data_IF_261016744917
#
_entry.id   IF_261016744917
#
_cell.length_a   1.000
_cell.length_b   1.000
_cell.length_c   1.000
_cell.angle_alpha   90.00
_cell.angle_beta   90.00
_cell.angle_gamma   90.00
#
_symmetry.space_group_name_H-M   'P 1'
#
loop_
_entity.id
_entity.type
_entity.pdbx_description
1 polymer ?
#
# COMPACT_ATOMS: atom_id res chain seq x y z
N UNK A 1 -10.27 -1.31 40.73
CA UNK A 1 -9.68 -1.75 39.95
C UNK A 1 -10.39 -2.52 38.75
N UNK A 2 -10.97 -1.34 37.58
CA UNK A 2 -11.63 -1.73 36.77
C UNK A 2 -11.02 -1.51 35.07
N UNK A 3 -10.03 -0.32 35.28
CA UNK A 3 -9.52 0.21 34.41
C UNK A 3 -8.91 -0.36 33.47
N UNK A 4 -8.36 -1.16 34.32
CA UNK A 4 -7.01 -2.15 33.08
C UNK A 4 -7.48 -3.01 31.77
N UNK A 5 -8.79 -3.65 32.18
CA UNK A 5 -8.96 -4.50 30.92
C UNK A 5 -9.69 -3.99 29.59
N UNK A 6 -10.37 -2.83 29.89
CA UNK A 6 -10.52 -2.01 28.92
C UNK A 6 -9.43 -1.58 27.97
N UNK A 7 -8.95 -0.73 29.12
CA UNK A 7 -7.20 -0.12 28.26
C UNK A 7 -6.91 -1.24 27.50
N UNK A 8 -6.84 -2.74 28.04
CA UNK A 8 -5.95 -3.93 27.11
C UNK A 8 -6.70 -3.97 26.25
N UNK A 9 -8.14 -3.97 26.44
CA UNK A 9 -8.82 -4.37 24.78
C UNK A 9 -8.51 -3.25 23.58
N UNK A 10 -8.74 -2.11 24.12
CA UNK A 10 -8.62 -0.78 23.38
C UNK A 10 -7.03 -1.26 22.56
N UNK A 11 -5.95 -0.86 23.34
CA UNK A 11 -4.81 -1.69 22.70
C UNK A 11 -4.37 -2.71 22.25
N UNK A 12 -5.36 -4.02 21.99
CA UNK A 12 -5.18 -4.95 21.39
C UNK A 12 -5.99 -4.25 19.87
N UNK A 13 -7.01 -3.97 19.79
CA UNK A 13 -7.35 -3.46 18.84
C UNK A 13 -6.93 -2.70 17.71
N UNK A 14 -6.13 -1.74 18.53
CA UNK A 14 -5.28 -0.72 17.41
C UNK A 14 -3.82 -1.87 17.29
N UNK A 15 -3.94 -2.41 17.56
CA UNK A 15 -1.91 -3.70 17.41
C UNK A 15 -2.83 -4.09 16.26
N UNK A 16 -4.09 -4.53 15.60
CA UNK A 16 -4.24 -5.16 14.43
C UNK A 16 -3.58 -5.24 13.30
N UNK A 17 -3.72 -3.64 12.86
CA UNK A 17 -3.00 -3.13 11.41
C UNK A 17 -1.81 -2.99 12.02
N UNK A 18 -0.78 -3.12 12.97
CA UNK A 18 0.86 -3.39 13.67
C UNK A 18 0.52 -5.22 12.69
N UNK A 19 -0.09 -6.13 13.68
CA UNK A 19 0.54 -7.19 13.25
C UNK A 19 -0.06 -7.92 11.77
N UNK A 20 -0.91 -7.01 11.32
CA UNK A 20 -1.03 -7.60 9.50
C UNK A 20 -0.07 -7.20 8.73
N UNK A 21 0.73 -5.77 8.87
CA UNK A 21 1.86 -5.61 8.31
C UNK A 21 3.14 -6.07 8.48
N UNK A 22 3.06 -6.86 9.94
CA UNK A 22 4.38 -7.65 10.16
C UNK A 22 3.72 -8.73 9.64
N UNK A 23 3.35 -9.41 9.47
CA UNK A 23 2.59 -10.57 8.51
C UNK A 23 3.11 -10.47 7.31
N UNK A 24 2.76 -9.13 7.13
CA UNK A 24 3.39 -8.99 5.25
C UNK A 24 4.78 -7.81 5.05
N UNK A 25 5.45 -8.26 6.05
CA UNK A 25 6.50 -7.50 6.37
C UNK A 25 7.63 -7.73 4.78
N UNK A 26 7.53 -9.53 4.25
CA UNK A 26 8.18 -9.92 3.77
C UNK A 26 8.34 -9.20 2.06
N UNK A 27 6.79 -8.88 1.80
CA UNK A 27 5.88 -8.30 0.65
C UNK A 27 6.68 -6.90 0.36
N UNK A 28 6.71 -6.25 1.54
CA UNK A 28 6.97 -4.60 1.70
C UNK A 28 8.54 -5.11 1.57
N UNK A 29 9.70 -5.84 2.14
CA UNK A 29 11.02 -5.60 1.81
C UNK A 29 10.84 -6.24 0.38
N UNK A 30 10.42 -6.78 -0.12
CA UNK A 30 10.84 -7.26 -1.54
C UNK A 30 10.67 -5.75 -2.43
N UNK A 31 9.46 -5.42 -2.33
CA UNK A 31 8.34 -4.18 -3.05
C UNK A 31 9.89 -2.71 -2.89
N UNK A 32 10.32 -3.30 -1.45
CA UNK A 32 11.30 -2.22 -1.62
C UNK A 32 12.52 -2.18 -2.47
N UNK A 33 13.21 -3.72 -2.67
CA UNK A 33 14.20 -3.99 -3.41
C UNK A 33 13.86 -3.92 -4.28
N UNK A 34 12.99 -3.86 -4.95
CA UNK A 34 12.50 -3.65 -6.47
C UNK A 34 12.98 -2.15 -6.74
N UNK A 35 12.86 -1.44 -5.64
CA UNK A 35 13.42 0.20 -5.75
C UNK A 35 14.64 0.30 -7.09
N UNK A 36 15.93 -0.58 -6.21
CA UNK A 36 16.95 -0.10 -7.13
C UNK A 36 17.14 -0.38 -8.17
N UNK A 37 16.33 -1.74 -8.28
CA UNK A 37 16.48 -2.18 -9.62
C UNK A 37 15.58 -0.97 -10.71
N UNK A 38 14.68 -0.94 -10.40
CA UNK A 38 13.50 0.36 -10.90
C UNK A 38 14.24 1.43 -11.28
N UNK A 39 15.17 1.92 -10.32
CA UNK A 39 15.92 3.25 -10.91
C UNK A 39 17.03 2.92 -11.74
N UNK A 40 17.65 1.94 -11.82
CA UNK A 40 18.94 1.67 -12.95
C UNK A 40 17.64 1.40 -14.19
N UNK A 41 16.47 0.95 -14.31
CA UNK A 41 16.02 0.41 -15.81
C UNK A 41 15.69 2.26 -16.33
N UNK A 42 14.95 2.51 -15.42
CA UNK A 42 14.23 3.78 -15.19
C UNK A 42 14.49 5.57 -15.08
N UNK A 43 15.98 4.96 -14.43
CA UNK A 43 16.56 6.55 -14.11
C UNK A 43 16.38 7.06 -12.36
N UNK A 44 16.95 8.27 -11.91
CA UNK A 44 16.84 8.20 -10.61
C UNK A 44 14.76 8.98 -10.05
N UNK A 45 14.68 9.47 -11.47
CA UNK A 45 13.28 10.39 -10.62
C UNK A 45 12.51 8.90 -10.80
N UNK A 46 12.58 7.91 -10.75
CA UNK A 46 11.26 6.74 -11.50
C UNK A 46 11.06 6.08 -9.95
N UNK A 47 11.76 6.36 -9.15
CA UNK A 47 11.47 5.81 -7.52
C UNK A 47 10.48 6.52 -6.93
N UNK A 48 10.11 7.51 -7.45
CA UNK A 48 8.83 8.50 -6.83
C UNK A 48 7.52 7.22 -6.27
N UNK A 49 7.21 6.26 -7.04
CA UNK A 49 5.76 5.52 -6.37
C UNK A 49 6.52 4.80 -5.40
N UNK A 50 7.62 4.00 -5.11
CA UNK A 50 8.08 3.81 -4.03
C UNK A 50 8.00 4.16 -2.49
N UNK A 51 8.61 5.31 -2.72
CA UNK A 51 8.25 6.05 -1.59
C UNK A 51 6.86 6.37 -1.12
N UNK A 52 6.26 7.03 -2.50
CA UNK A 52 4.34 6.68 -1.65
C UNK A 52 4.24 5.74 -1.31
N UNK A 53 4.21 4.35 -1.45
CA UNK A 53 4.20 3.09 -0.79
C UNK A 53 4.56 3.02 0.32
N UNK A 54 6.32 3.53 0.62
CA UNK A 54 6.65 3.41 1.81
C UNK A 54 5.89 4.41 2.98
N UNK A 55 5.55 4.94 2.25
CA UNK A 55 4.76 6.80 3.20
C UNK A 55 3.11 6.25 3.67
N UNK A 56 2.87 5.43 2.72
CA UNK A 56 1.65 4.67 3.16
C UNK A 56 1.59 3.98 4.20
N UNK A 57 2.81 3.06 4.37
CA UNK A 57 3.34 2.19 5.24
C UNK A 57 3.45 2.65 6.46
N UNK A 58 4.20 3.72 6.44
CA UNK A 58 4.80 4.21 7.61
C UNK A 58 3.51 4.95 8.17
N UNK A 59 2.65 5.58 7.51
CA UNK A 59 1.75 6.19 8.21
C UNK A 59 0.16 4.99 8.91
N UNK A 60 -0.09 4.18 8.33
CA UNK A 60 -0.59 3.43 8.80
C UNK A 60 0.02 2.68 10.30
N UNK A 61 1.66 2.62 10.23
CA UNK A 61 2.50 2.03 11.40
C UNK A 61 1.74 2.97 12.44
N UNK A 62 2.48 4.20 12.25
CA UNK A 62 2.47 5.63 12.89
C UNK A 62 0.86 5.78 13.74
N UNK A 63 0.16 5.57 12.76
CA UNK A 63 -1.55 6.16 13.38
C UNK A 63 -2.02 4.84 14.12
N UNK A 64 -1.37 3.73 14.01
CA UNK A 64 -2.01 2.67 14.66
C UNK A 64 -1.06 2.59 16.19
N UNK A 65 0.05 3.14 16.06
CA UNK A 65 1.07 3.02 17.40
C UNK A 65 0.80 4.38 18.14
N UNK A 66 0.25 5.22 17.49
CA UNK A 66 -0.38 6.79 18.38
C UNK A 66 -1.21 5.93 18.87
N UNK A 67 -2.41 5.80 18.37
CA UNK A 67 -3.56 5.05 19.20
C UNK A 67 -2.97 4.28 20.28
N UNK A 68 -2.56 3.52 20.39
CA UNK A 68 -2.31 2.75 21.24
C UNK A 68 -1.70 3.54 22.20
N UNK A 69 -0.24 4.10 22.02
CA UNK A 69 -0.11 5.10 23.28
C UNK A 69 -1.21 6.17 23.91
N UNK A 70 -2.29 6.47 23.29
CA UNK A 70 -2.94 7.50 24.01
C UNK A 70 -4.04 6.63 24.62
N UNK A 71 -4.49 5.66 24.22
CA UNK A 71 -5.49 4.49 24.89
C UNK A 71 -5.15 4.52 26.22
N UNK A 72 -5.77 5.18 27.47
CA UNK A 72 -5.80 5.02 28.62
C UNK A 72 -5.35 5.87 29.37
N UNK A 73 -4.84 7.01 28.85
CA UNK A 73 -4.86 8.39 28.96
C UNK A 73 -6.03 9.53 29.27
N UNK A 74 -5.93 9.79 30.83
CA UNK A 74 -7.09 10.60 30.91
C UNK A 74 -7.29 11.90 30.07
N UNK A 75 -7.71 11.86 29.46
CA UNK A 75 -8.43 13.06 28.23
C UNK A 75 -7.34 13.16 27.30
N UNK A 76 -6.79 11.90 26.71
CA UNK A 76 -6.05 11.96 25.96
C UNK A 76 -6.75 12.48 24.24
N UNK A 77 -7.97 11.44 24.42
CA UNK A 77 -9.37 11.80 23.39
C UNK A 77 -9.55 12.83 23.17
N UNK A 78 -9.83 13.69 23.94
CA UNK A 78 -10.98 15.02 24.27
C UNK A 78 -9.23 15.92 23.91
N UNK A 79 -8.61 16.27 24.31
CA UNK A 79 -7.18 16.79 24.62
C UNK A 79 -7.12 17.09 22.46
N UNK A 80 -6.67 15.59 21.52
CA UNK A 80 -6.92 15.29 20.47
C UNK A 80 -7.50 14.79 19.67
N UNK A 81 -8.73 15.11 19.56
CA UNK A 81 -10.15 14.38 18.68
C UNK A 81 -9.87 14.69 17.15
N UNK A 82 -9.12 15.56 16.84
CA UNK A 82 -9.06 15.86 15.17
C UNK A 82 -7.10 14.58 14.99
N UNK A 83 -6.49 14.21 16.00
CA UNK A 83 -5.56 13.47 15.51
C UNK A 83 -6.61 12.09 15.83
N UNK A 84 -6.50 11.70 16.64
CA UNK A 84 -7.96 10.34 16.95
C UNK A 84 -8.33 10.10 15.49
N UNK A 85 -9.28 11.16 15.01
CA UNK A 85 -9.85 10.77 13.81
C UNK A 85 -9.10 10.69 13.03
N UNK A 86 -8.30 11.55 12.74
CA UNK A 86 -7.01 11.41 11.66
C UNK A 86 -6.48 10.06 11.28
N UNK A 87 -5.68 9.00 12.56
CA UNK A 87 -4.99 7.97 12.72
C UNK A 87 -6.57 6.90 12.87
N UNK A 88 -7.51 7.17 13.37
CA UNK A 88 -8.51 6.11 13.01
C UNK A 88 -9.03 5.98 11.63
N UNK A 89 -9.20 7.11 10.79
CA UNK A 89 -9.45 6.99 9.53
C UNK A 89 -8.13 6.67 8.59
N UNK A 90 -7.22 6.89 8.87
CA UNK A 90 -5.64 6.01 8.45
C UNK A 90 -5.65 4.45 8.44
N UNK A 91 -6.36 3.76 9.41
CA UNK A 91 -6.24 2.02 9.69
C UNK A 91 -7.43 1.48 9.51
N UNK A 92 -8.43 2.24 9.84
CA UNK A 92 -9.73 1.23 9.12
C UNK A 92 -10.42 2.04 8.03
N UNK A 93 -10.96 1.27 7.17
CA UNK A 93 -11.87 1.29 6.45
C UNK A 93 -13.36 1.91 6.69
N UNK A 94 -13.53 2.60 5.67
CA UNK A 94 -14.94 3.79 6.12
C UNK A 94 -14.64 4.69 6.96
N UNK A 95 -13.82 4.77 7.66
CA UNK A 95 -13.31 5.81 8.89
C UNK A 95 -13.47 7.46 8.16
N UNK A 96 -12.55 7.53 6.87
CA UNK A 96 -12.43 8.70 6.17
C UNK A 96 -13.87 8.97 5.65
N UNK A 97 -14.42 8.48 5.01
CA UNK A 97 -16.16 8.81 4.83
C UNK A 97 -16.65 9.20 5.76
N UNK A 98 -16.86 8.36 7.32
CA UNK A 98 -17.66 8.53 8.37
C UNK A 98 -17.30 9.77 9.02
N UNK A 99 -15.64 10.51 9.31
CA UNK A 99 -15.16 11.59 9.08
C UNK A 99 -15.54 12.74 8.16
N UNK A 100 -16.37 12.46 7.28
CA UNK A 100 -15.97 13.62 5.93
C UNK A 100 -14.47 13.85 5.41
N UNK A 101 -13.44 13.05 5.86
CA UNK A 101 -12.07 13.09 5.26
C UNK A 101 -11.84 12.34 4.00
N UNK A 102 -10.97 12.69 3.54
CA UNK A 102 -10.26 12.21 2.02
C UNK A 102 -9.58 10.96 2.52
N UNK A 103 -9.70 9.53 1.88
CA UNK A 103 -8.93 8.93 1.80
C UNK A 103 -7.41 9.06 1.59
N UNK A 104 -7.00 9.14 2.36
CA UNK A 104 -4.99 9.51 2.08
C UNK A 104 -4.52 8.56 1.90
N UNK A 105 -4.83 7.31 1.83
CA UNK A 105 -3.81 6.43 1.97
C UNK A 105 -4.75 5.35 0.57
N UNK A 106 -5.71 5.22 0.25
CA UNK A 106 -6.39 5.17 -0.84
C UNK A 106 -5.81 6.15 -2.30
N UNK A 107 -5.66 7.10 -2.07
CA UNK A 107 -5.44 8.08 -2.91
C UNK A 107 -3.61 7.97 -3.62
N UNK A 108 -2.87 7.78 -2.48
CA UNK A 108 -1.15 7.65 -2.57
C UNK A 108 -1.37 6.45 -3.32
N UNK A 109 -1.94 5.22 -2.73
CA UNK A 109 -1.93 3.96 -3.79
C UNK A 109 -2.02 4.33 -5.18
N UNK A 110 -3.09 4.53 -5.27
CA UNK A 110 -3.91 4.98 -6.45
C UNK A 110 -2.47 5.62 -6.98
N UNK A 111 -2.43 6.57 -7.17
CA UNK A 111 -1.33 7.10 -7.87
C UNK A 111 -0.11 6.61 -7.97
N UNK A 112 0.25 6.17 -6.79
CA UNK A 112 1.49 5.31 -7.14
C UNK A 112 1.87 4.29 -7.89
N UNK A 113 0.67 3.39 -8.15
CA UNK A 113 0.15 2.06 -9.08
C UNK A 113 -0.21 2.80 -10.62
N UNK A 114 -0.72 4.34 -11.00
CA UNK A 114 -0.87 4.97 -11.67
C UNK A 114 0.67 4.92 -12.24
N UNK A 115 1.41 5.82 -11.57
CA UNK A 115 2.81 6.02 -11.65
C UNK A 115 3.79 4.53 -12.17
N UNK A 116 3.74 3.60 -11.57
CA UNK A 116 4.20 2.59 -11.81
C UNK A 116 4.21 1.94 -13.37
N UNK A 117 2.63 1.87 -13.65
CA UNK A 117 1.66 1.60 -15.04
C UNK A 117 2.20 2.73 -15.84
N UNK A 118 2.56 3.96 -15.79
CA UNK A 118 2.46 4.87 -17.17
C UNK A 118 4.35 4.89 -17.38
N UNK A 119 5.34 3.94 -16.42
CA UNK A 119 6.64 4.12 -16.53
C UNK A 119 6.81 2.50 -17.44
N UNK A 120 5.76 1.98 -16.90
CA UNK A 120 6.37 0.29 -17.19
C UNK A 120 5.33 -0.06 -18.91
N UNK A 121 4.54 0.47 -18.92
CA UNK A 121 3.45 0.79 -20.34
C UNK A 121 4.02 0.84 -21.96
N UNK A 122 5.52 1.77 -21.75
CA UNK A 122 5.95 1.85 -23.15
C UNK A 122 6.80 0.72 -23.18
N UNK A 123 7.42 0.65 -22.01
CA UNK A 123 8.63 -1.02 -22.32
C UNK A 123 7.52 -2.39 -22.32
N UNK A 124 6.50 -2.33 -21.88
CA UNK A 124 5.86 -3.96 -22.06
C UNK A 124 5.32 -4.03 -23.37
N UNK A 125 4.62 -2.92 -23.90
CA UNK A 125 4.38 -2.49 -25.26
C UNK A 125 5.16 -2.77 -26.83
N UNK A 126 6.45 -2.21 -26.04
CA UNK A 126 7.33 -2.62 -27.28
C UNK A 126 8.10 -3.84 -27.19
N UNK A 127 8.07 -4.67 -25.74
CA UNK A 127 8.69 -6.22 -25.87
C UNK A 127 7.44 -6.36 -26.75
N UNK A 128 6.25 -6.56 -26.46
CA UNK A 128 5.25 -7.24 -26.98
C UNK A 128 5.29 -6.96 -28.98
N UNK A 129 5.96 -6.27 -29.27
CA UNK A 129 5.82 -5.73 -30.75
C UNK A 129 7.33 -6.64 -31.26
N UNK A 130 8.26 -6.57 -30.65
CA UNK A 130 9.14 -7.53 -30.37
C UNK A 130 9.11 -8.88 -30.92
N UNK A 131 8.40 -9.42 -29.87
CA UNK A 131 8.32 -10.86 -29.70
C UNK A 131 7.71 -11.50 -30.99
N UNK A 132 7.03 -10.43 -31.87
CA UNK A 132 7.01 -10.54 -33.26
C UNK A 132 7.93 -10.91 -34.20
N UNK A 133 9.21 -10.47 -34.12
CA UNK A 133 10.03 -10.90 -35.23
C UNK A 133 10.26 -12.66 -35.11
N UNK A 134 10.50 -12.76 -36.30
CA UNK A 134 10.52 -14.37 -37.31
C UNK A 134 11.07 -15.64 -36.46
N UNK A 135 12.09 -15.26 -35.53
CA UNK A 135 12.13 -15.98 -34.83
C UNK A 135 11.31 -17.11 -33.49
N UNK A 136 10.01 -16.44 -33.49
CA UNK A 136 9.64 -16.78 -32.02
C UNK A 136 8.52 -17.75 -32.99
N UNK A 137 8.36 -17.46 -33.90
CA UNK A 137 7.13 -17.98 -34.78
C UNK A 137 7.56 -19.93 -35.28
N UNK A 138 9.18 -19.86 -35.45
CA UNK A 138 9.06 -20.89 -35.66
C UNK A 138 9.45 -21.66 -34.55
N UNK A 139 9.62 -21.83 -33.75
CA UNK A 139 9.97 -22.13 -32.27
C UNK A 139 8.37 -22.77 -31.38
N UNK A 140 7.89 -21.91 -31.28
CA UNK A 140 6.48 -22.09 -31.09
C UNK A 140 5.02 -21.89 -31.64
N UNK A 141 4.63 -22.65 -32.45
CA UNK A 141 3.62 -22.62 -33.24
C UNK A 141 2.19 -22.27 -32.54
N UNK A 142 1.43 -21.21 -32.55
CA UNK A 142 0.09 -21.52 -31.50
C UNK A 142 -0.34 -22.41 -32.26
N UNK A 143 -1.41 -23.15 -32.04
CA UNK A 143 -2.22 -24.12 -32.40
C UNK A 143 -3.36 -23.41 -32.43
N UNK A 144 -4.43 -23.46 -33.56
CA UNK A 144 -4.96 -22.67 -34.42
C UNK A 144 -6.33 -23.25 -33.69
N UNK A 145 -7.40 -22.12 -33.13
CA UNK A 145 -8.20 -22.16 -32.19
C UNK A 145 -9.39 -22.70 -33.12
N UNK A 146 -10.23 -23.53 -32.28
CA UNK A 146 -11.08 -24.63 -33.51
C UNK A 146 -11.78 -23.83 -33.97
N UNK A 147 -12.69 -23.34 -34.84
CA UNK A 147 -13.88 -22.94 -35.31
C UNK A 147 -15.07 -23.31 -34.64
N UNK A 148 -15.73 -22.16 -33.83
CA UNK A 148 -16.99 -22.84 -32.90
C UNK A 148 -17.89 -23.24 -33.99
N UNK A 149 -18.34 -24.14 -33.72
CA UNK A 149 -19.73 -24.81 -34.54
C UNK A 149 -20.45 -24.50 -34.02
#
# INVERSE_FOLDING_TARGET
>A
EGEDEQVRRSRNTYFVPIERMQKHAELFARLQSQRYTFMALFGAEAIAPFNSLREAQVRISVSAQTLIGMVGRRSARERNEALWDRCEADIWEGMNEANGQVDHINSTLANAIELVERICRPVLLQADRKATHKWFRTKFPRKPAKPAA
#
